data_IF_752322856561
#
_entry.id   IF_752322856561
#
_cell.length_a   1.000
_cell.length_b   1.000
_cell.length_c   1.000
_cell.angle_alpha   90.00
_cell.angle_beta   90.00
_cell.angle_gamma   90.00
#
_symmetry.space_group_name_H-M   'P 1'
#
loop_
_entity.id
_entity.type
_entity.pdbx_description
1 polymer ?
#
# COMPACT_ATOMS: atom_id res chain seq x y z
N UNK A 1 16.24 -8.01 6.94
CA UNK A 1 17.33 -7.09 6.47
C UNK A 1 18.89 -7.63 6.91
N UNK A 2 19.29 -7.69 6.14
CA UNK A 2 21.33 -8.09 6.31
C UNK A 2 21.63 -6.83 7.16
N UNK A 3 22.03 -7.24 8.25
CA UNK A 3 22.90 -6.56 9.20
C UNK A 3 24.05 -5.77 9.25
N UNK A 4 25.17 -7.34 8.20
CA UNK A 4 25.99 -7.21 7.29
C UNK A 4 26.35 -6.53 6.11
N UNK A 5 25.12 -5.60 5.46
CA UNK A 5 24.68 -5.46 4.13
C UNK A 5 25.88 -3.91 4.20
N UNK A 6 26.99 -3.59 3.54
CA UNK A 6 27.56 -2.60 3.30
C UNK A 6 26.94 -1.27 2.97
N UNK A 7 25.44 -1.16 2.62
CA UNK A 7 24.45 -0.24 2.24
C UNK A 7 23.54 -0.38 2.83
N UNK A 8 23.55 -0.24 4.35
CA UNK A 8 22.10 -0.01 5.20
C UNK A 8 21.52 1.65 4.75
N UNK A 9 20.81 1.39 3.59
CA UNK A 9 20.00 2.14 3.09
C UNK A 9 18.63 2.61 3.88
N UNK A 10 18.07 1.63 4.17
CA UNK A 10 17.30 1.09 5.67
C UNK A 10 18.04 0.37 6.81
N UNK A 11 17.81 1.70 8.11
CA UNK A 11 18.59 1.08 8.81
C UNK A 11 17.86 1.23 10.45
N UNK A 12 18.17 0.85 11.30
CA UNK A 12 17.06 0.97 12.88
C UNK A 12 17.64 2.43 13.53
N UNK A 13 16.34 2.60 13.65
CA UNK A 13 16.56 4.55 14.29
C UNK A 13 17.59 4.28 15.50
N UNK A 14 18.18 5.94 15.27
CA UNK A 14 19.67 6.10 16.56
C UNK A 14 18.64 5.38 17.42
N UNK A 15 17.57 6.51 18.43
CA UNK A 15 17.29 6.05 19.29
C UNK A 15 16.38 4.51 19.76
N UNK A 16 16.35 3.96 18.90
CA UNK A 16 16.33 2.09 19.01
C UNK A 16 17.41 1.47 18.83
N UNK A 17 18.35 2.05 19.03
CA UNK A 17 19.96 1.43 19.27
C UNK A 17 19.54 0.74 20.33
N UNK A 18 20.32 -0.64 20.96
CA UNK A 18 20.34 -0.86 22.16
C UNK A 18 18.78 -1.45 22.99
N UNK A 19 17.76 -0.89 22.32
CA UNK A 19 16.95 -1.26 23.61
C UNK A 19 15.86 -2.75 23.28
N UNK A 20 16.59 -3.21 24.40
CA UNK A 20 15.81 -4.85 24.34
C UNK A 20 14.30 -5.35 24.75
N UNK A 21 13.77 -4.28 25.48
CA UNK A 21 12.04 -4.16 25.27
C UNK A 21 11.96 -3.75 24.01
N UNK A 22 10.70 -4.15 23.12
CA UNK A 22 10.75 -3.65 22.08
C UNK A 22 9.53 -3.29 21.87
N UNK A 23 8.83 -3.03 22.93
CA UNK A 23 7.32 -2.35 23.20
C UNK A 23 7.20 -0.94 23.11
N UNK A 24 6.60 -1.09 22.40
CA UNK A 24 6.35 1.27 23.15
C UNK A 24 7.03 1.92 22.62
N UNK A 25 8.56 1.62 21.66
CA UNK A 25 9.63 2.35 21.92
C UNK A 25 9.64 2.47 20.31
N UNK A 26 8.81 1.79 19.11
CA UNK A 26 8.71 2.09 17.92
C UNK A 26 8.14 3.74 17.42
N UNK A 27 8.82 4.35 16.59
CA UNK A 27 7.82 5.43 16.10
C UNK A 27 6.55 4.93 15.56
N UNK A 28 5.30 5.14 16.74
CA UNK A 28 4.21 4.45 16.49
C UNK A 28 3.18 5.92 16.75
N UNK A 29 2.06 6.07 15.99
CA UNK A 29 1.25 7.36 15.90
C UNK A 29 1.23 8.35 15.12
N UNK A 30 0.59 9.23 15.30
CA UNK A 30 0.77 10.27 14.01
C UNK A 30 1.70 11.39 14.18
N UNK A 31 2.41 11.33 13.13
CA UNK A 31 3.41 11.97 12.88
C UNK A 31 3.61 12.81 11.89
N UNK A 32 3.76 14.58 11.59
CA UNK A 32 3.99 16.03 10.87
C UNK A 32 4.85 15.38 9.36
N UNK A 33 4.36 15.35 8.51
CA UNK A 33 5.88 15.82 7.13
C UNK A 33 5.32 17.07 6.82
N UNK A 34 6.70 17.70 5.95
CA UNK A 34 6.55 18.44 5.44
C UNK A 34 7.07 17.88 3.65
N UNK A 35 5.35 18.61 2.82
CA UNK A 35 5.89 17.80 1.48
C UNK A 35 6.68 19.23 0.35
N UNK A 36 7.55 18.22 -0.65
CA UNK A 36 8.52 19.56 -1.50
C UNK A 36 7.25 19.80 -2.36
N UNK A 37 6.89 20.98 -2.33
CA UNK A 37 6.05 21.89 -3.45
C UNK A 37 6.16 21.00 -4.66
N UNK A 38 5.29 21.39 -5.51
CA UNK A 38 5.32 20.64 -6.74
C UNK A 38 5.27 18.97 -7.16
N UNK A 39 5.17 18.14 -6.37
CA UNK A 39 6.23 16.84 -5.78
C UNK A 39 4.55 16.05 -5.96
N UNK A 40 4.26 14.96 -6.73
CA UNK A 40 3.72 14.17 -6.65
C UNK A 40 2.77 13.81 -5.45
N UNK A 41 3.46 13.05 -4.28
CA UNK A 41 2.62 13.57 -3.33
C UNK A 41 2.26 14.73 -2.27
N UNK A 42 2.67 16.01 -2.79
CA UNK A 42 2.06 17.68 -2.67
C UNK A 42 0.92 17.42 -3.49
N UNK A 43 0.64 17.37 -4.74
CA UNK A 43 -0.53 16.74 -5.83
C UNK A 43 -1.69 16.44 -5.16
N UNK A 44 -1.12 15.01 -5.02
CA UNK A 44 -2.05 13.87 -4.52
C UNK A 44 -2.53 14.25 -3.05
N UNK A 45 -2.00 15.04 -1.94
CA UNK A 45 -2.82 15.30 -0.86
C UNK A 45 -3.60 17.08 -0.84
N UNK A 46 -2.55 17.82 -1.99
CA UNK A 46 -2.92 19.24 -2.00
C UNK A 46 -3.39 20.09 -0.80
N UNK A 47 -1.63 19.55 -0.22
CA UNK A 47 -1.41 20.41 0.76
C UNK A 47 0.37 20.11 0.77
N UNK A 48 0.94 21.33 1.39
CA UNK A 48 3.07 21.29 2.13
C UNK A 48 3.26 20.31 3.25
N UNK A 49 1.83 20.29 4.27
CA UNK A 49 2.26 20.07 5.59
C UNK A 49 0.72 19.06 5.22
N UNK A 50 1.02 17.56 5.99
CA UNK A 50 0.36 16.50 6.15
C UNK A 50 0.41 15.51 7.34
N UNK A 51 -0.21 14.88 7.96
CA UNK A 51 0.06 14.24 9.69
C UNK A 51 -0.20 12.85 9.09
N UNK A 52 0.32 11.81 8.65
CA UNK A 52 0.21 10.26 8.49
C UNK A 52 0.73 9.33 9.74
N UNK A 53 0.15 8.38 10.03
CA UNK A 53 0.50 7.50 10.89
C UNK A 53 1.11 6.49 10.69
N UNK A 54 2.30 6.03 11.90
CA UNK A 54 3.26 5.52 11.44
C UNK A 54 3.53 4.56 12.66
N UNK A 55 3.94 2.68 12.02
CA UNK A 55 4.53 1.98 13.53
C UNK A 55 5.38 1.17 12.90
N UNK A 56 6.81 1.81 12.78
CA UNK A 56 8.06 1.17 12.35
C UNK A 56 9.02 1.23 13.29
N UNK A 57 9.99 1.14 13.06
CA UNK A 57 11.05 1.31 13.84
C UNK A 57 12.45 1.35 13.08
N UNK A 58 12.24 1.01 11.82
CA UNK A 58 13.20 1.11 10.87
C UNK A 58 13.26 2.12 10.11
N UNK A 59 14.06 3.29 9.64
CA UNK A 59 14.02 4.41 8.74
C UNK A 59 14.90 4.23 7.55
N UNK A 60 14.74 5.59 6.60
CA UNK A 60 15.79 5.62 5.71
C UNK A 60 16.55 6.44 6.22
N UNK A 61 17.96 5.85 5.90
CA UNK A 61 19.20 6.47 6.69
C UNK A 61 19.63 7.44 5.53
N UNK A 62 19.78 8.82 6.48
CA UNK A 62 19.77 10.17 5.74
C UNK A 62 21.29 10.38 5.43
N UNK A 63 22.19 9.19 5.50
CA UNK A 63 23.57 9.04 5.11
C UNK A 63 23.45 9.15 3.20
N UNK A 64 21.95 8.65 2.91
CA UNK A 64 22.19 7.86 1.61
C UNK A 64 21.26 9.53 1.14
N UNK A 65 20.48 10.27 1.66
CA UNK A 65 19.81 11.16 1.18
C UNK A 65 20.38 11.81 0.33
N UNK A 66 21.78 12.39 0.21
CA UNK A 66 22.11 13.16 -1.33
C UNK A 66 22.31 12.22 -2.52
N UNK A 67 22.29 11.06 -2.57
CA UNK A 67 22.56 9.98 -3.42
C UNK A 67 21.00 9.68 -4.41
N UNK A 68 20.27 9.81 -3.44
CA UNK A 68 18.52 9.30 -3.76
C UNK A 68 18.38 10.81 -4.68
N UNK A 69 18.36 12.24 -3.70
CA UNK A 69 18.28 13.23 -4.60
C UNK A 69 19.60 13.73 -6.25
N UNK A 70 20.49 13.26 -6.24
CA UNK A 70 21.05 13.21 -7.19
C UNK A 70 21.10 11.75 -8.20
N UNK A 71 20.25 11.10 -8.15
CA UNK A 71 19.38 10.13 -9.05
C UNK A 71 17.70 10.87 -9.47
N UNK A 72 17.16 9.70 -10.08
CA UNK A 72 15.15 10.51 -10.45
C UNK A 72 14.88 10.26 -9.11
N UNK A 73 15.02 9.30 -8.12
CA UNK A 73 14.59 9.23 -6.58
C UNK A 73 14.41 10.57 -5.64
N UNK A 74 13.63 11.63 -5.57
CA UNK A 74 13.60 12.32 -5.07
C UNK A 74 13.28 12.03 -3.48
N UNK A 75 13.67 12.98 -2.21
CA UNK A 75 13.03 12.68 -1.21
C UNK A 75 11.74 13.83 -1.30
N UNK A 76 10.40 13.60 -1.09
CA UNK A 76 9.57 14.53 -1.44
C UNK A 76 8.55 14.65 -0.32
N UNK A 77 8.62 14.06 1.16
CA UNK A 77 8.50 14.89 2.04
C UNK A 77 9.37 14.08 3.24
N UNK A 78 9.56 15.20 4.43
CA UNK A 78 10.54 14.98 5.07
C UNK A 78 9.50 15.17 6.51
N UNK A 79 10.49 15.01 8.03
CA UNK A 79 9.74 15.23 9.41
C UNK A 79 10.19 17.09 9.24
N UNK A 80 9.26 17.71 9.96
CA UNK A 80 9.29 19.12 10.11
C UNK A 80 10.85 19.56 10.49
N UNK A 81 11.81 18.58 10.95
CA UNK A 81 13.04 19.29 11.38
C UNK A 81 13.72 19.03 9.93
N UNK A 82 13.51 18.23 9.20
CA UNK A 82 14.23 17.66 7.91
C UNK A 82 14.90 16.58 8.01
N UNK A 83 15.10 15.80 9.24
CA UNK A 83 16.29 14.90 9.52
C UNK A 83 16.03 13.61 8.89
N UNK A 84 14.65 13.22 8.93
CA UNK A 84 13.26 12.08 8.95
C UNK A 84 13.13 12.35 7.07
N UNK A 85 13.21 11.23 6.37
CA UNK A 85 12.87 10.82 5.24
C UNK A 85 11.45 10.88 5.27
N UNK A 86 10.39 10.89 4.99
CA UNK A 86 9.10 10.09 5.24
C UNK A 86 8.30 9.91 3.60
N UNK A 87 8.51 10.46 2.58
CA UNK A 87 8.18 10.44 1.09
C UNK A 87 9.67 10.24 0.27
N UNK A 88 8.97 9.42 -0.47
CA UNK A 88 10.00 9.41 -2.04
C UNK A 88 9.78 9.52 -3.01
N UNK A 89 9.91 9.38 -4.01
CA UNK A 89 9.00 9.43 -5.48
C UNK A 89 10.22 9.80 -6.67
N UNK A 90 9.45 8.93 -7.94
CA UNK A 90 10.35 8.74 -9.05
C UNK A 90 9.59 9.96 -9.67
N UNK A 91 10.52 11.07 -10.49
CA UNK A 91 10.04 11.93 -11.00
C UNK A 91 9.88 11.93 -11.76
N UNK A 92 10.01 11.12 -13.29
CA UNK A 92 9.75 10.78 -14.24
C UNK A 92 9.04 9.62 -14.86
N UNK A 93 7.73 9.15 -13.31
CA UNK A 93 6.91 8.00 -13.31
C UNK A 93 5.61 8.79 -13.11
N UNK A 94 4.56 8.14 -13.84
CA UNK A 94 3.38 8.71 -14.02
C UNK A 94 2.27 8.84 -12.13
N UNK A 95 2.95 8.03 -11.62
CA UNK A 95 2.89 7.59 -10.40
C UNK A 95 3.69 6.80 -9.70
N UNK A 96 4.88 7.09 -8.91
CA UNK A 96 5.27 6.39 -8.03
C UNK A 96 6.10 6.66 -6.67
N UNK A 97 5.32 6.76 -5.74
CA UNK A 97 5.50 7.67 -4.13
C UNK A 97 5.79 5.99 -3.37
N UNK A 98 6.65 6.33 -2.52
CA UNK A 98 6.80 5.29 -1.18
C UNK A 98 6.81 5.97 -0.17
N UNK A 99 6.22 5.84 0.98
CA UNK A 99 6.02 6.56 2.63
C UNK A 99 6.49 5.83 3.79
N UNK A 100 6.94 6.01 4.75
CA UNK A 100 6.93 5.65 5.78
C UNK A 100 5.34 5.23 6.30
N UNK A 101 4.95 5.92 6.18
CA UNK A 101 3.80 6.43 6.71
C UNK A 101 2.83 5.53 6.40
N UNK A 102 1.15 4.98 7.09
CA UNK A 102 0.40 4.11 6.91
C UNK A 102 -0.79 4.90 6.28
N UNK A 103 -1.30 5.24 5.24
CA UNK A 103 -2.08 5.33 4.47
C UNK A 103 -3.68 4.86 4.58
N UNK A 104 -3.02 4.15 5.23
CA UNK A 104 -4.42 2.80 4.99
C UNK A 104 -5.39 2.46 6.59
N UNK A 105 -4.59 2.99 7.62
CA UNK A 105 -5.43 3.62 8.61
C UNK A 105 -6.25 4.97 8.64
N UNK A 106 -5.90 5.42 7.37
CA UNK A 106 -6.66 6.83 7.65
C UNK A 106 -7.91 6.42 6.35
N UNK A 107 -7.25 5.89 5.36
CA UNK A 107 -8.77 5.37 4.44
C UNK A 107 -9.81 4.74 4.68
N UNK A 108 -11.37 5.03 3.69
CA UNK A 108 -12.24 4.73 3.64
C UNK A 108 -12.98 4.05 2.63
N UNK A 109 -13.62 3.53 2.55
CA UNK A 109 -14.36 2.47 1.14
C UNK A 109 -15.07 4.06 0.35
N UNK A 110 -15.70 4.91 1.06
CA UNK A 110 -16.30 6.28 0.70
C UNK A 110 -15.21 7.46 0.60
N UNK A 111 -14.36 7.55 1.69
CA UNK A 111 -13.11 8.92 1.13
C UNK A 111 -11.18 8.11 1.44
N UNK A 112 -11.41 7.46 0.40
CA UNK A 112 -10.18 6.71 0.06
C UNK A 112 -8.68 7.76 0.57
N UNK A 113 -7.95 7.09 0.92
CA UNK A 113 -6.47 8.08 1.01
C UNK A 113 -6.03 8.62 -0.11
N UNK A 114 -5.22 9.96 0.33
CA UNK A 114 -5.04 10.61 -1.35
C UNK A 114 -4.19 10.22 -1.87
N UNK A 115 -2.94 9.22 -1.51
CA UNK A 115 -2.10 8.61 -2.30
C UNK A 115 -2.78 7.19 -3.00
N UNK A 116 -4.12 6.48 -2.40
CA UNK A 116 -4.81 5.83 -3.13
C UNK A 116 -5.38 6.23 -4.34
N UNK A 117 -5.83 7.48 -4.41
CA UNK A 117 -6.98 8.07 -5.11
C UNK A 117 -5.94 8.50 -6.32
N UNK A 118 -5.06 8.80 -6.05
CA UNK A 118 -3.99 9.34 -6.63
C UNK A 118 -3.37 8.15 -7.81
N UNK A 119 -3.02 7.22 -6.97
CA UNK A 119 -2.66 5.38 -8.03
C UNK A 119 -3.64 5.47 -8.50
N UNK A 120 -4.65 4.76 -8.00
CA UNK A 120 -5.60 4.40 -8.74
C UNK A 120 -6.58 5.48 -10.05
N UNK A 121 -6.42 6.59 -10.14
CA UNK A 121 -6.43 7.77 -11.16
C UNK A 121 -5.11 8.00 -12.30
N UNK A 122 -4.13 7.77 -11.93
CA UNK A 122 -2.79 7.19 -12.64
C UNK A 122 -2.54 5.92 -13.36
N UNK A 123 -3.04 5.18 -13.27
CA UNK A 123 -3.29 3.70 -13.39
C UNK A 123 -4.65 3.74 -14.50
N UNK A 124 -5.21 4.29 -14.28
CA UNK A 124 -7.33 4.47 -15.12
C UNK A 124 -6.76 5.29 -16.33
N UNK A 125 -5.67 6.72 -16.26
CA UNK A 125 -5.72 7.12 -17.02
C UNK A 125 -4.23 6.38 -18.02
N UNK A 126 -3.54 5.78 -17.70
CA UNK A 126 -2.42 4.57 -18.27
C UNK A 126 -2.90 4.09 -19.03
N UNK A 127 -4.21 3.20 -18.83
CA UNK A 127 -4.87 1.97 -19.35
C UNK A 127 -5.90 3.14 -20.98
N UNK A 128 -6.42 4.21 -20.23
CA UNK A 128 -7.06 4.87 -21.03
C UNK A 128 -6.23 5.09 -22.66
N UNK A 129 -5.11 5.69 -22.26
CA UNK A 129 -4.23 6.29 -23.17
C UNK A 129 -3.55 4.50 -24.11
N UNK A 130 -3.75 3.96 -23.47
CA UNK A 130 -3.12 1.75 -24.24
C UNK A 130 -4.35 1.36 -25.06
N UNK A 131 -5.54 1.95 -24.80
CA UNK A 131 -6.35 1.87 -25.56
C UNK A 131 -6.95 2.56 -26.41
N UNK A 132 -6.24 3.35 -26.62
CA UNK A 132 -6.28 4.86 -27.97
C UNK A 132 -5.18 4.16 -28.84
N UNK A 133 -4.33 3.51 -28.72
CA UNK A 133 -3.01 3.16 -29.48
C UNK A 133 -3.12 1.86 -29.98
N UNK A 134 -4.25 0.76 -29.39
CA UNK A 134 -4.47 -0.43 -30.53
C UNK A 134 -5.17 -0.20 -31.38
N UNK A 135 -4.90 0.20 -32.67
CA UNK A 135 -5.88 0.36 -34.20
C UNK A 135 -7.19 -0.80 -34.12
N UNK A 136 -8.00 -0.61 -33.96
CA UNK A 136 -9.35 -1.79 -34.17
C UNK A 136 -8.96 -2.07 -35.71
N UNK A 137 -7.85 -3.32 -35.66
CA UNK A 137 -8.15 -4.18 -36.87
C UNK A 137 -9.41 -4.72 -36.92
N UNK A 138 -9.25 -4.47 -38.27
CA UNK A 138 -10.32 -4.80 -39.27
C UNK A 138 -11.46 -6.84 -38.76
N UNK A 139 -12.86 -6.15 -37.75
CA UNK A 139 -13.66 -7.53 -37.49
C UNK A 139 -13.43 -8.35 -38.95
N UNK A 140 -12.89 -9.48 -38.40
CA UNK A 140 -13.63 -10.16 -39.83
C UNK A 140 -14.59 -10.70 -39.35
N UNK A 141 -15.23 -10.49 -40.12
CA UNK A 141 -16.81 -10.81 -40.41
C UNK A 141 -16.54 -12.35 -40.83
N UNK A 142 -16.60 -13.52 -40.06
CA UNK A 142 -16.56 -14.65 -40.38
C UNK A 142 -17.55 -15.79 -39.20
N UNK A 143 -18.72 -15.12 -39.37
CA UNK A 143 -19.94 -16.46 -39.27
C UNK A 143 -19.88 -17.38 -39.64
N UNK A 144 -19.75 -18.40 -38.16
CA UNK A 144 -19.97 -19.56 -38.49
C UNK A 144 -20.97 -20.26 -39.11
N UNK A 145 -21.40 -20.69 -40.38
CA UNK A 145 -22.51 -21.57 -40.80
C UNK A 145 -23.00 -22.76 -40.06
N UNK A 146 -23.67 -22.98 -39.08
CA UNK A 146 -24.20 -23.64 -38.34
C UNK A 146 -25.07 -24.78 -39.25
N UNK A 147 -24.69 -25.95 -39.56
CA UNK A 147 -25.40 -26.66 -40.54
C UNK A 147 -26.20 -27.78 -39.97
N UNK A 148 -27.60 -27.95 -39.32
CA UNK A 148 -28.08 -28.63 -38.49
C UNK A 148 -27.77 -30.07 -39.34
N UNK A 149 -27.66 -30.90 -38.79
CA UNK A 149 -27.24 -32.21 -38.81
C UNK A 149 -28.41 -32.63 -37.42
N UNK A 150 -29.77 -32.63 -37.40
CA UNK A 150 -30.16 -33.97 -36.38
C UNK A 150 -29.78 -34.85 -36.47
N UNK A 151 -29.61 -35.45 -34.83
CA UNK A 151 -29.64 -37.05 -34.30
C UNK A 151 -29.49 -36.89 -33.30
N UNK A 152 -30.99 -37.88 -33.03
CA UNK A 152 -30.94 -38.02 -31.46
C UNK A 152 -30.34 -39.27 -31.03
N UNK A 153 -30.21 -38.64 -29.92
CA UNK A 153 -29.06 -39.54 -28.94
C UNK A 153 -29.62 -39.25 -27.15
N UNK A 154 -30.74 -40.11 -26.94
CA UNK A 154 -30.99 -40.67 -25.50
C UNK A 154 -29.59 -40.77 -24.28
N UNK A 155 -29.29 -40.02 -23.55
CA UNK A 155 -28.92 -40.45 -22.83
C UNK A 155 -29.47 -39.99 -21.26
N UNK A 156 -29.15 -40.93 -20.46
CA UNK A 156 -29.70 -40.98 -19.62
C UNK A 156 -29.22 -39.97 -18.10
N UNK A 157 -30.20 -39.55 -17.34
CA UNK A 157 -29.36 -39.23 -15.61
C UNK A 157 -28.23 -39.61 -14.81
N UNK A 158 -27.56 -39.15 -14.36
CA UNK A 158 -26.26 -39.03 -13.09
C UNK A 158 -26.93 -38.10 -12.35
N UNK A 159 -27.54 -38.48 -11.10
CA UNK A 159 -27.81 -37.42 -9.54
C UNK A 159 -25.98 -37.17 -9.52
N UNK A 160 -25.46 -36.08 -9.14
CA UNK A 160 -24.44 -35.74 -8.69
C UNK A 160 -24.46 -35.16 -6.84
N UNK A 161 -24.19 -35.96 -6.21
CA UNK A 161 -24.18 -35.49 -4.48
C UNK A 161 -23.96 -34.35 -4.31
N UNK A 162 -24.21 -33.82 -3.74
CA UNK A 162 -23.71 -32.52 -2.55
C UNK A 162 -22.52 -32.76 -1.56
N UNK A 163 -21.98 -32.15 -2.15
CA UNK A 163 -20.41 -31.92 -0.77
C UNK A 163 -20.81 -31.15 0.09
N UNK A 164 -20.93 -31.41 1.44
CA UNK A 164 -20.86 -31.04 2.73
C UNK A 164 -20.06 -29.64 2.92
N UNK A 165 -19.80 -28.61 3.23
CA UNK A 165 -18.72 -27.76 3.55
C UNK A 165 -18.64 -27.78 5.64
N UNK A 166 -17.42 -28.29 5.52
CA UNK A 166 -16.97 -28.18 6.89
C UNK A 166 -17.16 -26.73 7.72
N UNK A 167 -18.38 -26.78 8.87
CA UNK A 167 -18.21 -25.40 9.80
C UNK A 167 -16.65 -25.67 10.56
N UNK A 168 -16.30 -24.33 10.21
CA UNK A 168 -15.17 -23.51 11.31
C UNK A 168 -16.32 -22.97 12.39
N UNK A 169 -15.34 -23.75 14.23
CA UNK A 169 -15.95 -23.04 14.99
C UNK A 169 -15.33 -22.11 15.17
N UNK A 170 -15.50 -21.05 15.48
CA UNK A 170 -15.24 -19.33 16.06
C UNK A 170 -14.85 -19.89 17.58
N UNK A 171 -14.17 -20.46 17.97
CA UNK A 171 -13.50 -20.27 19.41
C UNK A 171 -13.73 -18.44 20.38
N UNK A 172 -14.46 -18.73 20.94
CA UNK A 172 -14.57 -17.15 21.63
C UNK A 172 -13.84 -17.51 22.98
N UNK A 173 -12.78 -17.04 23.20
CA UNK A 173 -11.92 -16.83 24.69
C UNK A 173 -12.79 -15.62 25.57
N UNK A 174 -13.12 -15.83 26.93
CA UNK A 174 -14.18 -14.60 27.30
C UNK A 174 -12.83 -13.95 28.24
N UNK A 175 -13.06 -12.47 27.86
CA UNK A 175 -11.96 -11.20 28.57
C UNK A 175 -12.52 -11.61 30.12
N UNK A 176 -11.32 -11.81 30.44
CA UNK A 176 -11.47 -11.76 32.38
C UNK A 176 -11.16 -10.29 32.47
N UNK A 177 -12.43 -9.52 33.07
CA UNK A 177 -12.27 -8.26 34.09
C UNK A 177 -11.57 -9.04 35.42
N UNK A 178 -10.37 -8.00 35.18
CA UNK A 178 -9.62 -8.09 36.70
C UNK A 178 -10.18 -6.92 37.32
N UNK A 179 -10.60 -6.80 38.03
CA UNK A 179 -10.53 -5.63 39.41
C UNK A 179 -9.54 -5.50 40.38
N UNK A 180 -8.54 -4.83 40.12
CA UNK A 180 -7.64 -4.54 41.05
C UNK A 180 -7.14 -3.32 41.99
N UNK A 181 -7.61 -3.52 43.20
CA UNK A 181 -7.92 -2.49 44.14
C UNK A 181 -6.96 -0.85 44.10
N UNK A 182 -7.80 0.41 44.17
CA UNK A 182 -7.20 1.83 44.81
C UNK A 182 -6.90 1.29 46.11
N UNK A 183 -5.55 2.05 46.06
CA UNK A 183 -4.43 2.19 47.38
C UNK A 183 -4.54 3.68 47.20
N UNK A 184 -5.16 4.49 48.03
CA UNK A 184 -5.41 5.88 48.82
C UNK A 184 -3.82 6.20 49.13
N UNK A 185 -2.82 7.08 49.22
CA UNK A 185 -1.64 7.47 50.13
C UNK A 185 -0.83 8.50 49.31
#
# INVERSE_FOLDING_TARGET
FDRSTPHPVIDIMETQRGVTDKGGTMRLGAYIARLKPGSQVAEAYGAEVVSERHRHRFEFNPRYRGRFDASALSCSGTSPDGRLVEFIELEDHPFWVATQGHPEFKSRPTRPAPLFAAFVAAAAARTAATRVEVPQGEAASSEPQVSDETTAGRVRGRRSSQAERPDVAVDRDPVGVGDGPVSRG
#
